data_IF_071564996604
#
_entry.id   IF_071564996604
#
_cell.length_a   1.000
_cell.length_b   1.000
_cell.length_c   1.000
_cell.angle_alpha   90.00
_cell.angle_beta   90.00
_cell.angle_gamma   90.00
#
_symmetry.space_group_name_H-M   'P 1'
#
loop_
_entity.id
_entity.type
_entity.pdbx_description
1 polymer ?
#
# COMPACT_ATOMS: atom_id res chain seq x y z
N UNK A 1 -3.05 -5.58 -2.71
CA UNK A 1 -3.04 -5.04 -3.17
C UNK A 1 -2.14 -5.23 -4.85
N UNK A 2 -2.89 -4.65 -5.77
CA UNK A 2 -2.38 -4.70 -7.08
C UNK A 2 -1.34 -5.24 -7.41
N UNK A 3 -0.70 -5.67 -8.37
CA UNK A 3 0.77 -6.22 -8.77
C UNK A 3 1.39 -4.31 -8.91
N UNK A 4 1.14 -3.56 -9.20
CA UNK A 4 2.26 -2.40 -9.59
C UNK A 4 2.46 -2.00 -8.39
N UNK A 5 1.33 -2.02 -7.37
CA UNK A 5 1.54 -0.97 -6.00
C UNK A 5 2.40 -2.17 -4.98
N UNK A 6 2.47 -3.35 -5.44
CA UNK A 6 3.49 -4.26 -4.45
C UNK A 6 4.83 -3.53 -5.15
N UNK A 7 5.25 -3.97 -6.20
CA UNK A 7 6.43 -3.24 -7.16
C UNK A 7 6.91 -2.07 -6.58
N UNK A 8 6.15 -1.07 -6.41
CA UNK A 8 6.10 0.21 -5.39
C UNK A 8 6.69 0.09 -4.32
N UNK A 9 6.02 -1.08 -3.36
CA UNK A 9 6.50 -1.16 -2.38
C UNK A 9 7.84 -1.72 -1.99
N UNK A 10 7.88 -2.62 -2.94
CA UNK A 10 9.51 -3.64 -3.05
C UNK A 10 10.37 -2.75 -3.26
N UNK A 11 10.48 -1.41 -4.30
CA UNK A 11 11.15 -0.41 -4.79
C UNK A 11 11.91 0.33 -3.20
N UNK A 12 10.31 0.60 -2.78
CA UNK A 12 10.55 1.75 -1.34
C UNK A 12 11.20 1.03 -0.10
N UNK A 13 11.07 -0.16 -0.31
CA UNK A 13 11.65 -0.99 0.60
C UNK A 13 12.91 -1.01 0.54
N UNK A 14 13.47 -1.16 -0.69
CA UNK A 14 15.14 -1.17 -0.60
C UNK A 14 15.77 -0.11 -0.92
N UNK A 15 14.92 1.04 -1.25
CA UNK A 15 15.35 2.65 -1.25
C UNK A 15 15.38 2.90 0.54
N UNK A 16 14.75 2.17 1.50
CA UNK A 16 14.88 2.54 2.39
C UNK A 16 13.65 3.81 2.75
N UNK A 17 12.66 4.12 2.05
CA UNK A 17 11.99 5.01 2.15
C UNK A 17 10.60 4.72 3.01
N UNK A 18 10.90 4.82 3.95
CA UNK A 18 9.75 4.49 5.06
C UNK A 18 8.66 5.58 4.88
N UNK A 19 8.29 6.45 4.47
CA UNK A 19 7.64 7.64 3.90
C UNK A 19 6.68 7.13 2.78
N UNK A 20 7.30 6.52 2.06
CA UNK A 20 7.02 6.36 1.09
C UNK A 20 6.10 4.71 0.82
N UNK A 21 6.80 4.29 1.86
CA UNK A 21 6.20 2.85 2.05
C UNK A 21 4.70 3.13 2.89
N UNK A 22 4.74 3.83 4.55
CA UNK A 22 3.60 4.85 4.63
C UNK A 22 2.65 5.55 3.99
N UNK A 23 2.88 6.01 3.15
CA UNK A 23 1.72 6.46 2.26
C UNK A 23 1.27 5.82 0.90
N UNK A 24 1.98 4.73 0.37
CA UNK A 24 1.62 3.64 0.02
C UNK A 24 0.08 2.47 0.71
N UNK A 25 1.07 2.17 1.64
CA UNK A 25 0.12 1.60 2.46
C UNK A 25 -1.21 2.14 3.20
N UNK A 26 -1.26 3.15 3.44
CA UNK A 26 -2.35 4.43 3.50
C UNK A 26 -3.31 4.55 2.83
N UNK A 27 -2.88 4.48 0.92
CA UNK A 27 -3.49 4.51 -0.05
C UNK A 27 -4.10 3.34 -0.52
N UNK A 28 -4.02 2.12 -0.21
CA UNK A 28 -4.39 1.10 -0.32
C UNK A 28 -5.18 0.70 0.91
N UNK A 29 -5.21 1.09 2.18
CA UNK A 29 -6.32 1.01 3.09
C UNK A 29 -7.71 1.67 2.39
N UNK A 30 -7.14 3.02 1.87
CA UNK A 30 -8.64 4.07 1.26
C UNK A 30 -9.13 3.49 0.41
N UNK A 31 -8.53 3.01 -0.22
CA UNK A 31 -9.03 2.38 -1.61
C UNK A 31 -9.88 1.02 -1.29
N UNK A 32 -9.42 0.62 -0.31
CA UNK A 32 -10.25 -1.11 0.36
C UNK A 32 -11.53 -0.88 0.82
N UNK A 33 -11.37 0.53 1.62
CA UNK A 33 -12.73 1.09 2.17
C UNK A 33 -13.55 1.48 1.11
N UNK A 34 -13.27 2.04 0.14
CA UNK A 34 -13.97 2.62 -0.88
C UNK A 34 -14.25 1.56 -1.91
N UNK A 35 -13.93 0.46 -1.62
CA UNK A 35 -14.14 -1.08 -2.59
C UNK A 35 -14.82 -1.83 -1.69
N UNK A 36 -15.02 -0.97 -0.49
CA UNK A 36 -16.14 -2.22 0.38
C UNK A 36 -15.16 -3.76 0.98
N UNK A 37 -14.00 -4.01 0.31
CA UNK A 37 -13.39 -5.29 1.04
C UNK A 37 -12.70 -4.75 2.53
N UNK A 38 -13.33 -4.57 3.51
CA UNK A 38 -12.86 -4.82 5.03
C UNK A 38 -11.88 -5.76 5.06
N UNK A 39 -10.30 -5.72 5.07
CA UNK A 39 -9.64 -6.54 6.06
C UNK A 39 -10.50 -6.20 7.22
N UNK A 40 -11.53 -6.91 8.03
CA UNK A 40 -11.99 -6.73 9.26
C UNK A 40 -10.97 -7.65 9.84
N UNK A 41 -10.50 -7.47 11.19
CA UNK A 41 -9.51 -7.91 11.82
C UNK A 41 -9.94 -9.32 12.46
#
# INVERSE_FOLDING_TARGET
MPQWMRRQLQRAFFGKDVRQIRLLNSCWFLYLEKHGGRPQE
#
